data_IF_689970446727
#
_entry.id   IF_689970446727
#
_cell.length_a   1.000
_cell.length_b   1.000
_cell.length_c   1.000
_cell.angle_alpha   90.00
_cell.angle_beta   90.00
_cell.angle_gamma   90.00
#
_symmetry.space_group_name_H-M   'P 1'
#
loop_
_entity.id
_entity.type
_entity.pdbx_description
1 polymer ?
#
# COMPACT_ATOMS: atom_id res chain seq x y z
N UNK A 1 2.43 15.13 1.87
CA UNK A 1 2.56 13.92 1.22
C UNK A 1 1.24 13.49 1.19
N UNK A 2 0.69 13.67 2.34
CA UNK A 2 -0.83 13.01 2.16
C UNK A 2 -2.07 13.83 1.38
N UNK A 3 -1.87 15.32 1.04
CA UNK A 3 -2.41 16.12 0.37
C UNK A 3 -2.64 15.37 -1.09
N UNK A 4 -1.13 14.81 -1.56
CA UNK A 4 -0.88 14.05 -2.96
C UNK A 4 -1.47 13.08 -3.11
N UNK A 5 -1.47 11.94 -1.88
CA UNK A 5 -1.89 10.93 -1.97
C UNK A 5 -3.68 11.06 -2.15
N UNK A 6 -4.25 12.10 -0.96
CA UNK A 6 -5.36 11.77 -1.39
C UNK A 6 -6.42 12.50 -2.59
N UNK A 7 -5.75 13.29 -3.48
CA UNK A 7 -5.69 14.12 -4.79
C UNK A 7 -5.11 13.03 -6.16
N UNK A 8 -4.77 11.89 -5.85
CA UNK A 8 -4.43 10.79 -6.67
C UNK A 8 -5.68 9.30 -6.42
N UNK A 9 -5.62 9.11 -8.02
CA UNK A 9 -6.93 7.95 -8.00
C UNK A 9 -6.43 6.16 -7.42
N UNK A 10 -5.10 6.28 -7.71
CA UNK A 10 -4.61 5.08 -7.21
C UNK A 10 -3.20 5.17 -6.36
N UNK A 11 -2.89 4.83 -5.11
CA UNK A 11 -1.69 4.72 -4.91
C UNK A 11 -0.99 3.36 -5.27
N UNK A 12 0.17 2.90 -5.52
CA UNK A 12 0.89 1.74 -5.67
C UNK A 12 2.03 1.89 -4.87
N UNK A 13 2.74 0.98 -4.05
CA UNK A 13 3.74 0.93 -3.14
C UNK A 13 4.64 -0.70 -3.78
N UNK A 14 5.83 -0.75 -3.30
CA UNK A 14 6.68 -2.26 -2.86
C UNK A 14 6.89 -2.36 -1.73
N UNK A 15 7.90 -3.39 -1.55
CA UNK A 15 8.22 -3.60 0.27
C UNK A 15 10.16 -3.13 -0.03
N UNK A 16 10.61 -2.73 -1.01
CA UNK A 16 12.23 -1.68 -0.79
C UNK A 16 12.06 -0.84 0.06
N UNK A 17 11.34 0.00 0.90
CA UNK A 17 11.13 0.83 1.69
C UNK A 17 10.38 -0.14 3.16
N UNK A 18 10.71 0.76 4.22
CA UNK A 18 10.52 0.56 5.62
C UNK A 18 9.01 0.80 5.86
N UNK A 19 8.71 -0.80 5.90
CA UNK A 19 7.33 -1.53 6.13
C UNK A 19 6.10 -0.47 7.06
N UNK A 20 6.56 0.30 8.12
CA UNK A 20 5.90 1.16 8.61
C UNK A 20 5.42 2.42 7.72
N UNK A 21 6.35 2.84 6.51
CA UNK A 21 6.08 3.69 5.51
C UNK A 21 5.47 3.32 4.80
N UNK A 22 5.41 2.11 4.22
CA UNK A 22 3.78 1.70 3.27
C UNK A 22 2.46 1.46 4.22
N UNK A 23 3.15 0.97 5.57
CA UNK A 23 1.43 1.05 6.12
C UNK A 23 0.80 2.19 6.38
N UNK A 24 1.94 3.29 6.79
CA UNK A 24 1.01 4.83 6.88
C UNK A 24 0.76 4.93 5.14
N UNK A 25 1.58 4.54 4.61
CA UNK A 25 1.04 5.47 3.02
C UNK A 25 -0.49 5.11 2.87
N UNK A 26 -0.67 3.60 2.30
CA UNK A 26 -1.82 2.39 2.77
C UNK A 26 -2.99 3.03 3.31
N UNK A 27 -2.38 3.68 4.39
CA UNK A 27 -3.69 3.74 5.77
C UNK A 27 -4.19 5.24 4.80
N UNK A 28 -3.22 6.30 4.59
CA UNK A 28 -3.72 7.20 4.21
C UNK A 28 -4.75 7.19 3.09
N UNK A 29 -3.72 6.61 1.69
CA UNK A 29 -4.71 6.48 0.54
C UNK A 29 -6.16 5.65 0.97
N UNK A 30 -6.63 4.48 1.69
CA UNK A 30 -7.60 4.26 2.49
C UNK A 30 -8.90 5.16 2.66
N UNK A 31 -8.55 5.97 3.79
CA UNK A 31 -8.33 6.84 4.66
C UNK A 31 -9.35 7.73 3.53
N UNK A 32 -8.63 7.98 2.53
CA UNK A 32 -8.81 9.05 1.51
C UNK A 32 -10.10 8.46 0.37
N UNK A 33 -9.93 7.32 0.66
CA UNK A 33 -11.01 6.60 -0.56
C UNK A 33 -10.13 6.77 -1.85
N UNK A 34 -8.24 6.35 -1.78
CA UNK A 34 -8.02 6.28 -2.65
C UNK A 34 -7.81 5.02 -3.21
N UNK A 35 -7.51 4.21 -4.48
CA UNK A 35 -7.07 2.62 -4.76
C UNK A 35 -6.15 2.36 -4.04
N UNK A 36 -5.87 1.33 -3.23
CA UNK A 36 -4.49 0.67 -3.05
C UNK A 36 -4.08 -0.31 -3.61
N UNK A 37 -2.86 -0.30 -3.88
CA UNK A 37 -2.24 -1.35 -4.76
C UNK A 37 -0.85 -1.66 -4.07
N UNK A 38 -0.34 -2.97 -3.47
CA UNK A 38 0.22 -3.91 -3.59
C UNK A 38 0.95 -4.78 -4.15
N UNK A 39 2.80 -4.22 -4.73
CA UNK A 39 3.34 -5.54 -5.21
C UNK A 39 4.53 -5.93 -4.02
N UNK A 40 3.92 -7.09 -3.64
CA UNK A 40 4.52 -7.66 -2.54
C UNK A 40 6.03 -8.25 -2.64
N UNK A 41 7.21 -7.42 -3.18
CA UNK A 41 8.35 -7.40 -3.74
C UNK A 41 9.21 -6.53 -3.08
N UNK A 42 10.05 -7.39 -1.96
CA UNK A 42 10.63 -8.68 -2.50
C UNK A 42 9.68 -9.44 -1.54
N UNK A 43 9.44 -10.80 -1.93
CA UNK A 43 8.77 -11.70 -1.08
C UNK A 43 9.53 -12.06 0.10
N UNK A 44 8.49 -11.62 1.51
CA UNK A 44 8.29 -11.67 2.96
C UNK A 44 6.87 -11.95 3.44
N UNK A 45 6.84 -12.16 4.57
CA UNK A 45 5.79 -12.80 5.75
C UNK A 45 5.13 -11.29 5.67
N UNK A 46 3.73 -11.26 5.12
CA UNK A 46 3.18 -9.53 5.59
C UNK A 46 1.83 -10.09 6.80
N UNK A 47 2.11 -8.81 7.47
CA UNK A 47 0.74 -9.09 8.02
C UNK A 47 -0.16 -8.88 8.03
N UNK A 48 -1.29 -9.07 8.85
CA UNK A 48 -3.09 -8.91 8.39
C UNK A 48 -3.15 -7.97 8.37
N UNK A 49 -3.40 -6.83 9.48
CA UNK A 49 -3.36 -5.45 9.41
C UNK A 49 -2.35 -4.80 7.89
N UNK A 50 -1.85 -5.46 7.12
CA UNK A 50 -1.51 -4.34 6.14
C UNK A 50 -2.36 -4.87 4.71
N UNK A 51 -2.61 -6.56 4.53
CA UNK A 51 -3.39 -6.81 3.29
C UNK A 51 -5.12 -6.61 3.60
N UNK A 52 -5.66 -5.89 4.99
CA UNK A 52 -6.37 -5.44 5.26
C UNK A 52 -6.83 -3.61 4.37
N UNK A 53 -5.66 -3.40 4.05
CA UNK A 53 -4.97 -2.18 3.62
C UNK A 53 -4.90 -2.24 2.21
N UNK A 54 -5.06 -3.74 1.71
CA UNK A 54 -4.75 -3.32 -0.11
C UNK A 54 -5.96 -3.68 -0.46
N UNK A 55 -6.49 -3.07 -1.62
CA UNK A 55 -7.18 -3.54 -2.46
C UNK A 55 -6.83 -4.21 -3.53
N UNK A 56 -5.79 -4.06 -4.33
CA UNK A 56 -5.17 -5.28 -5.48
C UNK A 56 -3.56 -5.67 -4.85
N UNK A 57 -3.61 -6.61 -4.72
CA UNK A 57 -2.07 -7.35 -4.32
C UNK A 57 -1.63 -7.89 -6.02
N UNK A 58 -0.30 -7.52 -6.48
CA UNK A 58 0.11 -8.37 -7.52
C UNK A 58 1.83 -8.92 -7.51
N UNK A 59 1.32 -10.34 -6.81
CA UNK A 59 2.43 -11.11 -7.09
C UNK A 59 3.15 -11.67 -8.07
N UNK A 60 4.22 -12.15 -8.10
CA UNK A 60 5.02 -13.09 -8.95
C UNK A 60 4.35 -14.57 -8.64
N UNK A 61 5.11 -15.41 -9.79
CA UNK A 61 4.54 -16.52 -9.43
C UNK A 61 5.34 -17.38 -8.58
#
# INVERSE_FOLDING_TARGET
AGDAIAQSKALMTQLEIPLETVMTALKLAKEAGVITILDPAPAQALPPELLALVDYLTPNA
#
